data_IF_081641550550
#
_entry.id   IF_081641550550
#
_cell.length_a   1.000
_cell.length_b   1.000
_cell.length_c   1.000
_cell.angle_alpha   90.00
_cell.angle_beta   90.00
_cell.angle_gamma   90.00
#
_symmetry.space_group_name_H-M   'P 1'
#
loop_
_entity.id
_entity.type
_entity.pdbx_description
1 polymer ?
#
# COMPACT_ATOMS: atom_id res chain seq x y z
N UNK A 1 -20.19 8.97 -48.24
CA UNK A 1 -20.85 8.70 -46.96
C UNK A 1 -19.63 7.42 -46.40
N UNK A 2 -19.06 6.19 -46.96
CA UNK A 2 -18.33 5.65 -46.17
C UNK A 2 -17.26 6.19 -45.41
N UNK A 3 -16.79 7.07 -46.23
CA UNK A 3 -15.48 8.01 -45.29
C UNK A 3 -15.99 8.10 -44.36
N UNK A 4 -17.26 8.97 -43.57
CA UNK A 4 -17.81 9.37 -42.66
C UNK A 4 -17.65 8.28 -41.69
N UNK A 5 -18.31 6.73 -42.18
CA UNK A 5 -18.92 5.71 -41.15
C UNK A 5 -17.02 5.34 -41.14
N UNK A 6 -15.86 5.36 -41.08
CA UNK A 6 -15.28 4.82 -41.06
C UNK A 6 -14.72 5.83 -39.94
N UNK A 7 -14.76 7.22 -40.38
CA UNK A 7 -14.09 8.13 -39.39
C UNK A 7 -14.85 7.97 -37.94
N UNK A 8 -16.21 7.48 -37.90
CA UNK A 8 -16.88 7.32 -36.82
C UNK A 8 -16.36 6.42 -36.29
N UNK A 9 -16.73 5.18 -36.73
CA UNK A 9 -15.88 4.14 -36.07
C UNK A 9 -14.30 4.27 -35.50
N UNK A 10 -13.77 4.94 -36.22
CA UNK A 10 -12.58 4.90 -35.46
C UNK A 10 -12.83 6.07 -34.12
N UNK A 11 -13.56 7.63 -34.00
CA UNK A 11 -13.69 7.83 -33.09
C UNK A 11 -14.34 6.95 -31.77
N UNK A 12 -15.52 5.83 -32.27
CA UNK A 12 -15.99 5.39 -30.90
C UNK A 12 -14.69 4.43 -30.26
N UNK A 13 -13.98 4.06 -30.54
CA UNK A 13 -12.61 3.17 -30.86
C UNK A 13 -11.77 3.54 -29.64
N UNK A 14 -11.53 4.89 -30.16
CA UNK A 14 -11.30 6.13 -29.27
C UNK A 14 -11.54 6.41 -27.68
N UNK A 15 -12.85 6.31 -27.78
CA UNK A 15 -13.73 6.10 -26.65
C UNK A 15 -13.78 5.44 -25.27
N UNK A 16 -14.00 4.14 -26.02
CA UNK A 16 -13.53 2.87 -25.02
C UNK A 16 -12.20 3.30 -24.24
N UNK A 17 -11.24 3.53 -24.93
CA UNK A 17 -10.08 3.64 -24.22
C UNK A 17 -10.00 4.30 -23.23
N UNK A 18 -10.48 5.82 -23.25
CA UNK A 18 -10.44 6.42 -22.78
C UNK A 18 -11.34 6.42 -21.13
N UNK A 19 -12.47 5.35 -21.33
CA UNK A 19 -13.25 5.02 -20.08
C UNK A 19 -12.76 3.67 -19.76
N UNK A 20 -11.80 3.33 -19.98
CA UNK A 20 -11.08 2.23 -19.53
C UNK A 20 -9.93 2.66 -18.23
N UNK A 21 -9.94 3.43 -18.07
CA UNK A 21 -9.16 4.20 -17.09
C UNK A 21 -9.40 3.60 -15.56
N UNK A 22 -8.72 2.86 -15.09
CA UNK A 22 -8.98 2.19 -13.90
C UNK A 22 -9.07 3.36 -12.75
N UNK A 23 -9.72 2.91 -11.68
CA UNK A 23 -10.64 4.18 -10.94
C UNK A 23 -9.62 4.39 -9.90
N UNK A 24 -8.58 5.37 -10.73
CA UNK A 24 -7.54 5.57 -9.66
C UNK A 24 -8.48 6.81 -8.32
N UNK A 25 -8.40 6.94 -7.54
CA UNK A 25 -8.64 7.42 -6.48
C UNK A 25 -7.60 8.00 -5.57
N UNK A 26 -7.29 9.50 -5.94
CA UNK A 26 -6.40 10.44 -5.60
C UNK A 26 -6.34 10.55 -3.88
N UNK A 27 -5.18 10.43 -3.67
CA UNK A 27 -4.97 10.72 -1.94
C UNK A 27 -4.25 9.74 -1.11
N UNK A 28 -3.29 9.71 -0.23
CA UNK A 28 -2.29 9.21 0.12
C UNK A 28 -2.98 7.70 0.42
N UNK A 29 -2.02 6.45 0.30
CA UNK A 29 -2.28 5.64 0.74
C UNK A 29 -1.10 4.80 1.34
N UNK A 30 -2.09 3.50 2.09
CA UNK A 30 -1.36 2.91 3.23
C UNK A 30 -0.52 1.80 2.89
N UNK A 31 0.48 1.33 3.02
CA UNK A 31 1.14 0.14 2.75
C UNK A 31 1.56 -0.93 3.93
N UNK A 32 0.32 -1.52 4.08
CA UNK A 32 0.75 -2.60 5.23
C UNK A 32 1.67 -3.61 5.12
N UNK A 33 2.60 -3.91 6.22
CA UNK A 33 3.16 -4.87 5.99
C UNK A 33 2.95 -5.87 7.63
N UNK A 34 1.78 -7.37 7.31
CA UNK A 34 2.04 -8.10 8.18
C UNK A 34 3.10 -9.03 8.38
N UNK A 35 3.33 -9.10 10.07
CA UNK A 35 4.54 -9.54 10.19
C UNK A 35 4.09 -10.90 11.41
N UNK A 36 4.79 -12.09 11.09
CA UNK A 36 4.78 -13.26 12.02
C UNK A 36 6.12 -12.50 13.12
N UNK A 37 6.03 -12.92 14.51
CA UNK A 37 7.39 -13.06 14.92
C UNK A 37 7.52 -14.30 15.62
N UNK A 38 9.05 -14.51 15.43
CA UNK A 38 9.34 -15.93 15.83
C UNK A 38 8.68 -16.14 17.38
N UNK A 39 8.67 -17.57 17.60
CA UNK A 39 8.26 -17.45 19.33
C UNK A 39 9.71 -16.94 20.50
N UNK A 40 8.90 -16.59 21.10
CA UNK A 40 9.99 -15.82 22.12
C UNK A 40 10.72 -14.56 21.75
N UNK A 41 11.07 -14.36 20.75
CA UNK A 41 11.64 -13.22 20.14
C UNK A 41 10.96 -11.69 20.04
N UNK A 42 9.68 -11.59 20.27
CA UNK A 42 9.15 -10.75 20.26
C UNK A 42 9.80 -9.48 21.24
N UNK A 43 10.04 -8.94 22.29
CA UNK A 43 11.19 -8.02 22.53
C UNK A 43 11.90 -7.55 21.85
N UNK A 44 13.01 -9.01 21.43
CA UNK A 44 14.13 -8.24 20.41
C UNK A 44 13.72 -7.85 19.41
N UNK A 45 12.77 -8.34 18.59
CA UNK A 45 11.89 -7.39 17.66
C UNK A 45 11.53 -6.27 17.86
N UNK A 46 10.68 -5.76 18.91
CA UNK A 46 10.44 -4.49 19.00
C UNK A 46 11.55 -3.69 19.33
N UNK A 47 12.22 -4.32 19.82
CA UNK A 47 14.10 -3.88 20.11
C UNK A 47 14.75 -3.25 18.79
N UNK A 48 14.41 -4.13 17.77
CA UNK A 48 14.92 -3.88 16.46
C UNK A 48 14.30 -2.93 15.78
N UNK A 49 13.14 -2.92 15.76
CA UNK A 49 12.07 -1.72 15.39
C UNK A 49 12.47 -0.48 15.60
N UNK A 50 12.79 -0.34 17.20
CA UNK A 50 12.53 0.86 18.03
C UNK A 50 14.21 1.59 17.46
N UNK A 51 15.21 0.53 16.91
CA UNK A 51 16.66 1.18 16.99
C UNK A 51 17.05 1.08 15.22
N UNK A 52 16.81 0.81 14.22
CA UNK A 52 16.68 0.46 12.70
C UNK A 52 15.50 1.23 12.18
N UNK A 53 13.99 0.41 12.46
CA UNK A 53 13.39 0.65 11.31
C UNK A 53 12.73 2.28 11.90
N UNK A 54 12.28 2.63 13.18
CA UNK A 54 12.28 4.35 13.48
C UNK A 54 12.76 5.26 13.21
N UNK A 55 14.14 5.44 13.08
CA UNK A 55 15.07 6.31 12.67
C UNK A 55 14.77 6.67 11.23
N UNK A 56 14.79 5.47 10.01
CA UNK A 56 14.49 5.70 8.91
C UNK A 56 13.44 6.08 8.54
N UNK A 57 12.32 5.33 8.97
CA UNK A 57 10.48 6.12 9.20
C UNK A 57 10.79 7.63 9.49
N UNK A 58 11.46 8.15 10.83
CA UNK A 58 11.44 9.69 10.70
C UNK A 58 12.15 10.59 9.59
N UNK A 59 13.00 10.00 8.60
CA UNK A 59 13.89 10.59 8.09
C UNK A 59 13.31 10.36 6.48
N UNK A 60 12.52 9.48 6.37
CA UNK A 60 11.44 9.64 5.26
C UNK A 60 10.37 10.18 5.28
N UNK A 61 9.43 10.30 6.34
CA UNK A 61 8.57 11.26 6.83
C UNK A 61 9.02 12.90 6.50
N UNK A 62 10.48 13.25 7.27
CA UNK A 62 11.07 14.41 7.30
C UNK A 62 11.37 15.10 5.94
N UNK A 63 11.61 14.29 4.98
CA UNK A 63 11.80 14.38 3.82
C UNK A 63 10.61 14.02 2.57
N UNK A 64 10.08 14.48 3.27
CA UNK A 64 8.38 14.14 2.47
C UNK A 64 8.14 12.80 1.94
N UNK A 65 8.81 11.87 1.87
CA UNK A 65 9.06 10.68 0.98
C UNK A 65 7.27 10.04 1.42
N UNK A 66 7.22 9.86 2.97
CA UNK A 66 6.16 9.09 3.51
C UNK A 66 4.79 10.20 4.44
N UNK A 67 4.30 10.30 4.40
CA UNK A 67 3.01 11.13 4.91
C UNK A 67 2.85 10.65 6.70
N UNK A 68 2.72 9.48 6.83
CA UNK A 68 2.70 9.20 8.23
C UNK A 68 3.32 7.43 8.37
N UNK A 69 3.56 7.32 9.23
CA UNK A 69 3.38 5.57 9.69
C UNK A 69 2.79 5.53 11.40
N UNK A 70 2.47 3.74 11.06
CA UNK A 70 2.15 3.48 12.73
C UNK A 70 2.26 1.79 12.67
N UNK A 71 2.82 1.41 13.90
CA UNK A 71 2.94 0.43 14.32
C UNK A 71 1.58 -0.11 15.24
N UNK A 72 0.76 -1.04 14.94
CA UNK A 72 0.12 -2.02 15.48
C UNK A 72 0.35 -3.33 15.94
N UNK A 73 0.18 -3.53 17.29
CA UNK A 73 -0.21 -4.59 17.72
C UNK A 73 -1.23 -5.25 18.08
N UNK A 74 -1.15 -6.67 17.65
CA UNK A 74 -2.42 -8.03 17.70
C UNK A 74 -2.68 -7.67 18.88
N UNK A 75 -3.80 -7.58 19.20
CA UNK A 75 -4.11 -8.28 20.69
C UNK A 75 -4.52 -9.51 20.68
N UNK A 76 -5.35 -10.06 19.29
CA UNK A 76 -6.44 -11.25 19.57
C UNK A 76 -5.58 -12.06 18.57
N UNK A 77 -5.67 -13.47 18.52
CA UNK A 77 -5.14 -14.21 17.68
C UNK A 77 -6.10 -15.42 16.87
N UNK A 78 -6.20 -15.14 15.39
CA UNK A 78 -7.22 -15.82 14.75
C UNK A 78 -6.43 -17.28 14.43
N UNK A 79 -5.47 -17.42 14.70
CA UNK A 79 -4.64 -19.40 14.99
C UNK A 79 -3.55 -19.03 15.25
N UNK A 80 -3.18 -20.87 14.67
CA UNK A 80 -1.41 -20.52 15.09
C UNK A 80 -0.13 -19.75 13.74
N UNK A 81 -0.92 -19.58 12.57
CA UNK A 81 -0.52 -18.75 11.63
C UNK A 81 -0.82 -17.39 11.09
N UNK A 82 -1.12 -17.03 12.22
CA UNK A 82 -1.56 -15.10 12.28
C UNK A 82 -0.28 -14.70 12.50
N UNK A 83 -0.26 -13.12 12.22
CA UNK A 83 0.00 -12.28 12.44
C UNK A 83 0.49 -11.99 14.00
N UNK A 84 1.32 -11.27 14.19
CA UNK A 84 1.44 -9.90 15.73
C UNK A 84 1.60 -8.56 15.35
N UNK A 85 2.01 -8.37 14.74
CA UNK A 85 2.46 -6.92 14.00
C UNK A 85 2.21 -6.45 12.58
N UNK A 86 1.43 -5.32 12.42
CA UNK A 86 0.67 -4.45 11.46
C UNK A 86 1.93 -3.37 11.76
N UNK A 87 2.97 -3.06 10.22
CA UNK A 87 3.31 -2.02 10.04
C UNK A 87 2.58 -0.96 9.04
#
# INVERSE_FOLDING_TARGET
MAKIHWALACLLLFVTAAAAQEHYTEGPVWRVTLVRVKPAQMDAYLTSLRQATKPLLEEEKRTGAIVDYKIFLKETTSGPQDWDLAL
#
